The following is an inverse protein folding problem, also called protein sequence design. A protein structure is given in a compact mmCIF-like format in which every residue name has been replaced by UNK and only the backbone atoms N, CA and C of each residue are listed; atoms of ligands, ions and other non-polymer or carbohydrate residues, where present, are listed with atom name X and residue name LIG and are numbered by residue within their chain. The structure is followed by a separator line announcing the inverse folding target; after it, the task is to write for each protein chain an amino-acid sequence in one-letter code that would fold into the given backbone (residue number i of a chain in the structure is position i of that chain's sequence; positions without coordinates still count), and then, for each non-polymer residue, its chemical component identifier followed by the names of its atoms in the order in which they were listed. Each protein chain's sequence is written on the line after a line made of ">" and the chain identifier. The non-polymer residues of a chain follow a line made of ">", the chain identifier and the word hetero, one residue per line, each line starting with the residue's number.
data_IF_784697505184
#
_entry.id   IF_784697505184
#
_cell.length_a   1.000
_cell.length_b   1.000
_cell.length_c   1.000
_cell.angle_alpha   90.00
_cell.angle_beta   90.00
_cell.angle_gamma   90.00
#
_symmetry.space_group_name_H-M   'P 1'
#
loop_
_entity.id
_entity.type
_entity.pdbx_description
1 polymer ?
#
# COMPACT_ATOMS: atom_id res chain seq x y z
N UNK A 1 2.14 3.83 -22.72
CA UNK A 1 2.07 3.98 -21.18
C UNK A 1 3.41 3.80 -20.64
N UNK A 2 4.14 4.32 -19.82
CA UNK A 2 5.50 4.48 -19.41
C UNK A 2 5.26 2.82 -18.24
N UNK A 3 6.49 2.29 -18.37
CA UNK A 3 6.67 0.77 -17.25
C UNK A 3 6.24 1.18 -16.02
N UNK A 4 6.65 2.42 -15.35
CA UNK A 4 5.84 3.22 -14.12
C UNK A 4 4.51 3.17 -13.79
N UNK A 5 4.24 3.91 -15.12
CA UNK A 5 2.56 3.87 -14.63
C UNK A 5 1.94 2.75 -14.51
N UNK A 6 2.29 1.33 -15.59
CA UNK A 6 1.59 0.15 -15.14
C UNK A 6 1.92 -0.23 -13.99
N UNK A 7 2.73 0.35 -13.11
CA UNK A 7 3.34 -0.70 -11.82
C UNK A 7 2.28 -0.06 -10.95
N UNK A 8 2.37 1.70 -11.15
CA UNK A 8 1.97 1.96 -10.13
C UNK A 8 0.17 1.84 -10.24
N UNK A 9 -0.38 1.86 -11.65
CA UNK A 9 -1.78 1.54 -11.60
C UNK A 9 -2.11 -0.10 -10.68
N UNK A 10 -1.39 -0.91 -11.29
CA UNK A 10 -0.96 -2.43 -10.73
C UNK A 10 -1.22 -2.55 -9.08
N UNK A 11 -0.29 -1.32 -8.87
CA UNK A 11 0.01 -1.59 -7.00
C UNK A 11 -1.07 -0.28 -6.33
N UNK A 12 -1.87 0.38 -7.24
CA UNK A 12 -2.97 1.44 -6.69
C UNK A 12 -4.31 -0.04 -6.52
N UNK A 13 -4.62 -0.33 -7.57
CA UNK A 13 -5.96 -1.45 -7.78
C UNK A 13 -5.42 -2.49 -5.93
N UNK A 14 -4.54 -2.83 -6.26
CA UNK A 14 -4.01 -3.60 -5.35
C UNK A 14 -4.63 -3.35 -4.21
N UNK A 15 -3.49 -2.09 -3.71
CA UNK A 15 -3.91 -1.62 -2.25
C UNK A 15 -5.40 -1.01 -1.93
N UNK A 16 -6.37 -0.88 -3.11
CA UNK A 16 -7.38 -0.77 -2.73
C UNK A 16 -8.19 -2.09 -2.12
N UNK A 17 -7.60 -3.38 -2.00
CA UNK A 17 -8.11 -4.67 -1.71
C UNK A 17 -7.54 -4.77 -0.69
N UNK A 18 -6.53 -4.84 -0.75
CA UNK A 18 -5.26 -5.28 0.13
C UNK A 18 -5.15 -4.66 1.90
N UNK A 19 -5.37 -3.20 1.48
CA UNK A 19 -5.56 -2.10 2.61
C UNK A 19 -6.96 -2.58 3.54
N UNK A 20 -8.17 -2.81 3.24
CA UNK A 20 -8.83 -2.63 4.15
C UNK A 20 -8.82 -4.06 4.56
N UNK A 21 -8.27 -4.98 4.21
CA UNK A 21 -8.01 -6.68 4.30
C UNK A 21 -6.91 -6.78 5.90
N UNK A 22 -5.67 -5.73 5.62
CA UNK A 22 -4.85 -5.64 6.32
C UNK A 22 -5.32 -5.05 7.82
N UNK A 23 -5.54 -4.16 7.62
CA UNK A 23 -6.63 -3.26 8.82
C UNK A 23 -7.33 -4.44 9.87
N UNK A 24 -8.45 -4.91 8.58
CA UNK A 24 -8.90 -5.91 9.64
C UNK A 24 -8.34 -6.79 10.49
N UNK A 25 -6.88 -7.35 9.74
CA UNK A 25 -6.00 -8.31 10.09
C UNK A 25 -5.48 -7.80 11.32
N UNK A 26 -4.74 -6.58 11.94
CA UNK A 26 -4.42 -5.77 13.07
C UNK A 26 -5.51 -5.68 13.88
N UNK A 27 -6.67 -5.50 13.56
CA UNK A 27 -7.38 -5.39 14.56
C UNK A 27 -7.54 -6.84 15.75
N UNK A 28 -7.92 -8.16 14.00
CA UNK A 28 -8.15 -9.36 14.51
C UNK A 28 -7.18 -9.69 15.79
N UNK A 29 -5.92 -9.27 15.32
CA UNK A 29 -4.65 -9.59 15.75
C UNK A 29 -4.15 -9.33 17.03
N UNK A 30 -5.27 -8.31 17.32
CA UNK A 30 -4.83 -7.68 18.65
C UNK A 30 -3.40 -6.40 18.23
N UNK A 31 -2.43 -6.49 16.93
CA UNK A 31 -1.14 -6.19 16.90
C UNK A 31 -2.06 -4.08 16.95
N UNK A 32 -1.38 -3.61 17.71
CA UNK A 32 -1.87 -2.19 18.07
C UNK A 32 -0.34 -1.22 17.37
N UNK A 33 -0.67 -0.88 16.45
CA UNK A 33 0.38 0.05 15.14
C UNK A 33 -0.24 1.06 14.94
N UNK A 34 0.39 2.62 15.72
CA UNK A 34 0.01 3.64 15.08
C UNK A 34 -0.83 4.25 13.76
N UNK A 35 -1.72 4.55 13.50
CA UNK A 35 -2.05 5.00 12.23
C UNK A 35 -1.68 6.38 12.21
N UNK A 36 -0.97 6.56 11.27
CA UNK A 36 -0.16 8.12 11.28
C UNK A 36 -0.70 8.71 9.87
N UNK A 37 -1.28 9.50 9.59
CA UNK A 37 -1.23 10.17 8.16
C UNK A 37 0.39 10.16 8.02
N UNK A 38 0.66 9.60 6.77
CA UNK A 38 1.92 10.27 5.50
C UNK A 38 1.54 11.14 4.63
N UNK A 39 2.72 11.80 3.90
CA UNK A 39 2.61 12.98 2.77
C UNK A 39 2.30 11.94 1.53
N UNK A 40 2.85 10.74 1.59
CA UNK A 40 2.78 9.90 0.27
C UNK A 40 1.48 8.47 0.63
N UNK A 41 0.65 8.14 -0.16
CA UNK A 41 0.04 7.04 0.08
C UNK A 41 0.59 5.73 0.20
N UNK A 42 0.29 4.48 0.77
CA UNK A 42 0.95 3.07 0.89
C UNK A 42 1.31 2.64 -0.87
N UNK A 43 -0.26 3.48 -1.58
CA UNK A 43 0.51 2.83 -2.99
C UNK A 43 1.67 3.08 -3.78
N UNK A 44 2.04 4.33 -3.25
CA UNK A 44 3.28 5.36 -3.76
C UNK A 44 4.42 4.84 -3.17
N UNK A 45 4.59 4.85 -1.98
CA UNK A 45 5.50 3.83 -0.87
C UNK A 45 6.08 2.53 -1.81
N UNK A 46 4.66 1.61 -1.85
CA UNK A 46 4.95 0.33 -2.39
C UNK A 46 5.77 0.55 -4.05
N UNK A 47 5.25 1.41 -4.36
CA UNK A 47 5.68 1.62 -6.00
C UNK A 47 7.12 1.92 -5.95
N UNK A 48 7.13 2.73 -4.89
CA UNK A 48 8.90 3.66 -4.97
C UNK A 48 9.76 1.45 -4.13
N UNK A 49 9.20 0.97 -3.28
CA UNK A 49 9.89 -0.04 -2.89
C UNK A 49 10.15 -1.32 -4.57
N UNK A 50 9.23 -1.40 -5.28
CA UNK A 50 9.50 -2.41 -6.36
C UNK A 50 10.16 -1.94 -7.26
N UNK A 51 10.08 -0.44 -7.70
CA UNK A 51 11.01 0.18 -8.82
C UNK A 51 12.67 0.20 -8.34
N UNK A 52 13.02 -0.12 -7.11
CA UNK A 52 13.93 0.28 -6.96
C UNK A 52 14.85 -1.03 -6.09
N UNK A 53 14.15 -2.41 -6.02
CA UNK A 53 14.78 -3.05 -5.38
C UNK A 53 14.43 -4.80 -6.50
#
# INVERSE_FOLDING_TARGET
>A
MNSLNAIFVDVDDFCQTFLPAWEKYLISSGFKQRNKPFRLSVSEVMTIVIVFH
#
